data_IF_507682173399
#
_entry.id   IF_507682173399
#
_cell.length_a   1.000
_cell.length_b   1.000
_cell.length_c   1.000
_cell.angle_alpha   90.00
_cell.angle_beta   90.00
_cell.angle_gamma   90.00
#
_symmetry.space_group_name_H-M   'P 1'
#
loop_
_entity.id
_entity.type
_entity.pdbx_description
1 polymer ?
#
# COMPACT_ATOMS: atom_id res chain seq x y z
N UNK A 1 -3.80 9.68 0.92
CA UNK A 1 -2.12 9.85 1.01
C UNK A 1 -1.56 11.39 1.40
N UNK A 2 -2.72 12.53 1.23
CA UNK A 2 -2.96 13.88 1.36
C UNK A 2 -3.59 14.03 2.74
N UNK A 3 -3.01 14.99 3.83
CA UNK A 3 -3.31 14.48 5.24
C UNK A 3 -4.14 15.91 5.09
N UNK A 4 -4.96 16.70 4.10
CA UNK A 4 -5.51 17.46 4.03
C UNK A 4 -7.40 16.80 3.41
N UNK A 5 -8.32 17.35 4.44
CA UNK A 5 -9.55 17.05 4.12
C UNK A 5 -10.45 18.16 2.89
N UNK A 6 -10.07 17.28 1.45
CA UNK A 6 -10.94 17.07 0.51
C UNK A 6 -11.81 16.02 0.15
N UNK A 7 -12.79 16.85 -0.73
CA UNK A 7 -13.84 15.63 -1.39
C UNK A 7 -13.22 14.61 -1.87
N UNK A 8 -11.99 14.87 -2.75
CA UNK A 8 -11.46 14.35 -3.87
C UNK A 8 -9.96 14.91 -4.27
N UNK A 9 -8.71 14.16 -4.85
CA UNK A 9 -7.58 14.92 -5.09
C UNK A 9 -7.54 16.27 -6.21
N UNK A 10 -8.91 16.03 -7.13
CA UNK A 10 -8.60 16.65 -8.31
C UNK A 10 -9.27 17.92 -7.33
N UNK A 11 -9.81 18.03 -6.38
CA UNK A 11 -10.53 18.57 -5.32
C UNK A 11 -10.02 20.02 -4.37
N UNK A 12 -8.27 19.66 -4.58
CA UNK A 12 -7.43 19.97 -3.37
C UNK A 12 -6.58 21.43 -3.95
N UNK A 13 -7.36 22.40 -3.05
CA UNK A 13 -6.62 23.88 -2.77
C UNK A 13 -4.77 23.41 -3.23
N UNK A 14 -4.26 24.01 -4.64
CA UNK A 14 -2.42 24.05 -4.82
C UNK A 14 -2.50 22.49 -4.85
N UNK A 15 -2.78 21.79 -5.64
CA UNK A 15 -2.59 20.42 -5.97
C UNK A 15 -1.39 20.36 -5.44
N UNK A 16 -0.43 20.76 -6.57
CA UNK A 16 0.92 20.48 -6.69
C UNK A 16 1.37 20.56 -5.41
N UNK A 17 1.42 21.70 -4.91
CA UNK A 17 2.41 21.73 -3.47
C UNK A 17 1.96 21.06 -2.33
N UNK A 18 0.16 20.93 -2.25
CA UNK A 18 -0.47 19.68 -1.07
C UNK A 18 0.22 18.16 -1.47
N UNK A 19 0.30 17.44 -2.87
CA UNK A 19 0.98 16.63 -3.12
C UNK A 19 2.63 16.48 -2.67
N UNK A 20 3.24 17.45 -2.81
CA UNK A 20 4.35 17.42 -2.53
C UNK A 20 5.16 17.46 -1.55
N UNK A 21 4.13 18.09 -0.21
CA UNK A 21 4.12 18.29 0.84
C UNK A 21 3.59 16.65 1.25
N UNK A 22 2.72 16.17 0.94
CA UNK A 22 2.58 15.04 1.56
C UNK A 22 3.53 13.97 0.73
N UNK A 23 4.27 13.79 -0.09
CA UNK A 23 5.20 12.94 -0.64
C UNK A 23 6.73 13.20 0.18
N UNK A 24 6.80 14.50 0.84
CA UNK A 24 7.84 15.01 1.83
C UNK A 24 7.63 14.30 3.34
N UNK A 25 6.57 14.28 3.59
CA UNK A 25 5.73 13.37 5.06
C UNK A 25 6.11 12.56 5.39
N UNK A 26 5.38 11.33 4.38
CA UNK A 26 5.49 10.29 4.09
C UNK A 26 7.10 9.96 3.74
N UNK A 27 7.81 10.71 3.07
CA UNK A 27 9.51 9.91 2.79
C UNK A 27 9.92 9.98 4.66
N UNK A 28 9.43 11.52 4.95
CA UNK A 28 10.25 11.54 6.90
C UNK A 28 9.61 10.40 7.27
N UNK A 29 8.03 9.82 7.38
CA UNK A 29 7.25 9.31 8.57
C UNK A 29 8.19 7.70 8.04
N UNK A 30 8.43 7.26 6.55
CA UNK A 30 8.45 5.82 6.53
C UNK A 30 10.15 5.41 6.90
N UNK A 31 11.01 6.90 6.54
CA UNK A 31 12.36 6.59 7.79
C UNK A 31 12.08 6.65 8.96
N UNK A 32 11.80 7.19 9.55
CA UNK A 32 11.48 6.96 11.08
C UNK A 32 10.35 5.94 11.74
N UNK A 33 9.71 5.79 11.50
CA UNK A 33 8.94 4.45 11.82
C UNK A 33 9.08 3.04 10.77
N UNK A 34 9.88 2.91 9.74
CA UNK A 34 10.21 1.88 9.53
C UNK A 34 9.28 0.68 9.46
N UNK A 35 8.38 0.80 8.79
CA UNK A 35 6.99 0.11 9.15
C UNK A 35 7.02 -1.36 8.45
N UNK A 36 6.96 -2.32 9.00
CA UNK A 36 6.77 -3.87 7.85
C UNK A 36 5.99 -4.34 6.93
N UNK A 37 4.79 -3.47 7.22
CA UNK A 37 3.45 -4.30 6.37
C UNK A 37 2.78 -2.57 6.35
N UNK A 38 2.52 -1.89 4.91
CA UNK A 38 1.52 -0.92 4.63
C UNK A 38 0.32 -1.73 4.27
N UNK A 39 -0.75 -0.77 4.27
CA UNK A 39 -1.83 -0.98 3.62
C UNK A 39 -2.37 -0.23 3.17
N UNK A 40 -2.91 0.00 1.76
CA UNK A 40 -3.74 1.07 0.93
C UNK A 40 -5.21 0.54 0.74
N UNK A 41 -6.20 1.41 0.26
CA UNK A 41 -7.19 0.84 -0.03
C UNK A 41 -6.93 2.00 -1.36
N UNK A 42 -6.39 2.21 -2.13
CA UNK A 42 -6.16 3.22 -3.65
C UNK A 42 -5.46 2.44 -4.28
N UNK A 43 -5.72 2.67 -5.49
CA UNK A 43 -4.04 2.66 -6.46
C UNK A 43 -3.49 4.05 -6.72
N UNK A 44 -4.10 5.16 -6.28
CA UNK A 44 -3.06 6.63 -6.16
C UNK A 44 -2.31 6.73 -4.93
N UNK A 45 -2.69 6.28 -3.91
CA UNK A 45 -1.92 5.67 -2.30
C UNK A 45 -0.85 5.11 -2.74
N UNK A 46 -1.52 3.68 -3.69
CA UNK A 46 -0.41 2.54 -3.41
C UNK A 46 1.02 2.93 -4.70
N UNK A 47 0.45 3.24 -5.57
CA UNK A 47 1.23 4.38 -6.54
C UNK A 47 2.04 5.44 -6.19
N UNK A 48 1.66 6.02 -5.07
CA UNK A 48 2.70 7.38 -4.35
C UNK A 48 3.48 6.67 -3.52
N UNK A 49 3.13 5.60 -2.32
CA UNK A 49 4.09 5.30 -1.55
C UNK A 49 5.38 3.88 -1.74
N UNK A 50 4.94 3.31 -3.10
CA UNK A 50 5.52 2.25 -4.12
C UNK A 50 6.98 3.31 -4.09
N UNK A 51 6.50 4.55 -5.39
CA UNK A 51 7.21 5.39 -5.44
C UNK A 51 8.38 5.66 -4.55
N UNK A 52 7.69 6.46 -3.40
CA UNK A 52 8.92 6.97 -2.18
C UNK A 52 9.80 5.86 -1.75
N UNK A 53 9.15 4.61 -1.52
CA UNK A 53 10.08 3.57 -0.83
C UNK A 53 10.99 2.71 -1.97
N UNK A 54 10.85 3.30 -3.26
CA UNK A 54 11.96 2.82 -4.32
C UNK A 54 12.69 4.01 -4.69
N UNK A 55 12.14 5.26 -4.43
CA UNK A 55 13.70 6.28 -4.34
C UNK A 55 14.36 6.16 -2.97
N UNK A 56 14.57 5.40 -2.11
CA UNK A 56 15.42 5.55 -1.18
C UNK A 56 16.19 4.34 -2.20
N UNK A 57 17.97 5.11 -1.33
CA UNK A 57 19.28 3.93 -2.16
C UNK A 57 19.24 2.72 -1.90
N UNK A 58 19.71 2.18 -3.32
CA UNK A 58 19.56 0.55 -2.70
C UNK A 58 18.57 -0.32 -2.91
N UNK A 59 16.97 0.62 -2.88
CA UNK A 59 15.61 -0.01 -2.82
C UNK A 59 14.99 -0.65 -3.78
N UNK A 60 14.52 -2.35 -3.87
CA UNK A 60 14.54 -2.83 -4.67
C UNK A 60 13.15 -3.17 -4.67
N UNK A 61 11.95 -3.58 -5.39
CA UNK A 61 11.11 -4.71 -5.25
C UNK A 61 11.39 -6.01 -5.57
N UNK A 62 10.42 -6.69 -4.88
CA UNK A 62 10.52 -8.69 -5.27
C UNK A 62 9.15 -9.05 -4.95
N UNK A 63 8.82 -9.77 -5.22
CA UNK A 63 7.83 -10.70 -5.10
C UNK A 63 6.40 -9.51 -5.44
N UNK A 64 5.79 -9.28 -6.51
CA UNK A 64 4.77 -8.35 -6.45
C UNK A 64 4.10 -9.26 -6.93
N UNK A 65 2.81 -9.40 -6.46
CA UNK A 65 1.49 -10.54 -6.27
C UNK A 65 0.07 -10.28 -6.77
N UNK A 66 -0.65 -10.29 -7.43
CA UNK A 66 -1.50 -10.24 -7.70
C UNK A 66 -2.82 -11.06 -7.13
N UNK A 67 -3.80 -10.83 -6.43
CA UNK A 67 -4.85 -11.68 -5.61
C UNK A 67 -6.15 -11.50 -6.17
N UNK A 68 -7.28 -12.54 -6.65
CA UNK A 68 -8.50 -12.29 -6.95
C UNK A 68 -9.31 -11.59 -5.46
N UNK A 69 -10.24 -11.22 -5.98
CA UNK A 69 -10.95 -10.63 -4.49
C UNK A 69 -12.47 -11.23 -4.46
N UNK A 70 -12.83 -12.13 -5.56
CA UNK A 70 -14.08 -12.74 -5.45
C UNK A 70 -14.88 -11.51 -6.09
N UNK A 71 -14.39 -10.58 -6.32
CA UNK A 71 -15.86 -9.45 -7.35
C UNK A 71 -14.96 -9.46 -8.32
N UNK A 72 -15.43 -10.02 -9.38
CA UNK A 72 -15.14 -9.94 -10.95
C UNK A 72 -13.88 -10.26 -10.90
N UNK A 73 -13.58 -8.90 -11.60
CA UNK A 73 -12.50 -8.95 -12.31
C UNK A 73 -11.12 -7.61 -10.98
N UNK A 74 -11.79 -7.72 -9.98
CA UNK A 74 -10.93 -6.10 -9.27
C UNK A 74 -10.05 -7.54 -8.06
N UNK A 75 -8.75 -6.88 -8.31
CA UNK A 75 -7.94 -7.56 -7.63
C UNK A 75 -7.08 -6.61 -6.63
N UNK A 76 -6.86 -7.41 -5.02
CA UNK A 76 -5.80 -7.11 -4.00
C UNK A 76 -4.48 -7.41 -4.90
N UNK A 77 -3.68 -6.81 -4.31
CA UNK A 77 -2.00 -6.97 -4.70
C UNK A 77 -1.25 -6.35 -3.79
N UNK A 78 0.00 -7.07 -2.98
CA UNK A 78 0.94 -6.83 -2.72
C UNK A 78 2.46 -6.68 -3.31
N UNK A 79 3.77 -6.03 -2.67
CA UNK A 79 4.57 -6.02 -3.30
C UNK A 79 6.01 -5.91 -2.06
N UNK A 80 6.81 -6.72 -2.14
CA UNK A 80 7.73 -6.94 -0.95
C UNK A 80 8.87 -5.73 -1.33
N UNK A 81 9.43 -4.93 -0.76
CA UNK A 81 10.45 -3.75 -1.35
C UNK A 81 11.73 -3.92 0.02
N UNK A 82 12.61 -4.29 -0.55
CA UNK A 82 13.94 -4.28 0.66
C UNK A 82 14.32 -2.78 0.31
N UNK A 83 15.10 -2.69 1.35
CA UNK A 83 15.74 -1.44 1.37
C UNK A 83 17.46 -1.87 2.05
N UNK A 84 18.29 -2.06 1.56
CA UNK A 84 19.52 -2.39 1.92
C UNK A 84 20.10 -1.47 2.67
N UNK A 85 20.36 -1.56 3.91
CA UNK A 85 20.74 -0.63 5.22
C UNK A 85 19.77 -0.29 6.21
N UNK A 86 18.44 -0.27 5.84
CA UNK A 86 17.13 -0.50 6.65
C UNK A 86 16.35 -1.28 6.41
N UNK A 87 16.73 -2.12 7.72
CA UNK A 87 16.27 -3.56 8.12
C UNK A 87 14.84 -3.25 8.93
N UNK A 88 13.49 -3.81 8.54
CA UNK A 88 13.27 -5.20 7.60
C UNK A 88 12.91 -4.25 6.44
N UNK A 89 12.81 -5.44 5.33
CA UNK A 89 11.80 -5.05 3.98
C UNK A 89 10.46 -4.64 4.29
N UNK A 90 9.87 -3.56 3.60
CA UNK A 90 8.25 -3.68 3.69
C UNK A 90 7.49 -4.32 2.46
N UNK A 91 6.03 -4.51 3.02
CA UNK A 91 5.16 -5.04 2.70
C UNK A 91 4.31 -4.14 2.29
N UNK A 92 4.02 -3.79 0.86
CA UNK A 92 3.35 -2.70 0.33
C UNK A 92 1.99 -3.25 -0.07
N UNK A 93 0.69 -3.30 0.42
CA UNK A 93 -0.37 -4.01 0.09
C UNK A 93 -1.61 -2.83 -0.48
N UNK A 94 -2.43 -3.48 -0.90
CA UNK A 94 -3.26 -2.40 -1.71
C UNK A 94 -4.68 -3.61 -2.40
N UNK A 95 -5.62 -3.19 -0.93
CA UNK A 95 -7.12 -3.64 -1.37
C UNK A 95 -7.87 -2.49 -2.07
N UNK A 96 -8.95 -3.34 -2.66
CA UNK A 96 -10.42 -1.96 -3.05
C UNK A 96 -10.72 -1.54 -2.32
N UNK A 97 -11.28 -0.57 -2.64
CA UNK A 97 -12.00 -0.12 -1.67
C UNK A 97 -13.02 -0.33 -0.72
N UNK A 98 -12.61 -0.72 0.63
CA UNK A 98 -13.53 -1.37 1.50
C UNK A 98 -15.24 -0.63 1.66
N UNK A 99 -15.57 0.60 1.24
CA UNK A 99 -16.36 0.68 1.56
C UNK A 99 -17.84 0.58 -0.18
N UNK A 100 -16.98 0.38 -0.67
CA UNK A 100 -17.28 -0.27 -2.28
C UNK A 100 -17.86 -1.72 -2.15
N UNK A 101 -16.28 -2.38 -1.77
CA UNK A 101 -16.38 -3.66 -1.66
C UNK A 101 -16.21 -4.45 -0.35
N UNK A 102 -17.18 -5.04 0.13
CA UNK A 102 -17.47 -5.78 1.20
C UNK A 102 -16.76 -7.15 1.54
N UNK A 103 -15.39 -6.60 1.43
CA UNK A 103 -14.34 -8.06 0.99
C UNK A 103 -14.50 -9.30 2.26
N UNK A 104 -14.35 -8.64 3.17
CA UNK A 104 -14.62 -9.89 4.30
C UNK A 104 -16.04 -9.87 4.76
N UNK A 105 -16.99 -9.07 4.17
CA UNK A 105 -18.24 -9.29 4.91
C UNK A 105 -18.91 -10.60 3.73
N UNK A 106 -18.24 -10.82 2.57
CA UNK A 106 -18.63 -11.87 1.62
C UNK A 106 -18.71 -13.33 1.50
N UNK A 107 -18.95 -14.27 1.77
CA UNK A 107 -18.36 -15.66 1.47
C UNK A 107 -17.70 -15.84 0.16
N UNK A 108 -17.83 -15.39 -0.71
CA UNK A 108 -17.20 -15.76 -2.22
C UNK A 108 -15.95 -15.18 -2.32
N UNK A 109 -15.75 -13.85 -1.47
CA UNK A 109 -14.46 -12.88 -1.11
C UNK A 109 -13.39 -13.84 -0.25
N UNK A 110 -14.24 -14.76 0.86
CA UNK A 110 -13.16 -15.01 2.14
C UNK A 110 -11.91 -15.82 1.91
N UNK A 111 -12.30 -17.10 0.69
CA UNK A 111 -11.05 -17.83 0.51
C UNK A 111 -9.79 -17.11 -0.34
N UNK A 112 -10.01 -15.69 -1.09
CA UNK A 112 -9.58 -14.64 -1.44
C UNK A 112 -8.63 -14.32 -0.42
N UNK A 113 -9.32 -13.56 0.58
CA UNK A 113 -8.83 -12.30 1.61
C UNK A 113 -8.09 -13.37 2.89
N UNK A 114 -8.25 -14.55 2.81
CA UNK A 114 -7.85 -15.61 3.87
C UNK A 114 -5.93 -16.04 2.93
N UNK A 115 -6.30 -15.91 1.68
CA UNK A 115 -4.91 -16.42 1.03
C UNK A 115 -4.26 -14.83 1.12
N UNK A 116 -4.62 -13.78 0.88
CA UNK A 116 -3.94 -12.70 0.73
C UNK A 116 -3.47 -12.18 2.27
N UNK A 117 -4.40 -12.36 3.70
CA UNK A 117 -3.90 -12.72 4.77
C UNK A 117 -2.75 -13.05 5.24
N UNK A 118 -3.08 -14.27 5.06
CA UNK A 118 -1.99 -15.75 5.19
C UNK A 118 -0.34 -15.48 4.45
N UNK A 119 -0.40 -14.41 3.21
CA UNK A 119 0.63 -14.03 2.60
C UNK A 119 1.38 -12.58 3.01
N UNK A 120 0.46 -11.82 3.56
CA UNK A 120 0.98 -10.77 4.25
C UNK A 120 1.45 -10.84 5.98
N UNK A 121 0.43 -11.90 6.41
CA UNK A 121 1.12 -12.46 7.73
C UNK A 121 2.63 -13.33 7.89
N UNK A 122 2.73 -13.88 6.77
CA UNK A 122 4.13 -14.31 6.03
C UNK A 122 5.53 -13.29 6.22
N UNK A 123 5.22 -12.27 5.39
CA UNK A 123 5.82 -10.92 5.13
C UNK A 123 6.43 -10.58 6.47
N UNK A 124 4.77 -10.59 7.42
CA UNK A 124 5.61 -10.35 8.89
C UNK A 124 6.16 -10.73 9.72
N UNK A 125 6.19 -12.16 9.36
CA UNK A 125 7.19 -13.11 9.69
C UNK A 125 8.81 -13.16 9.55
N UNK A 126 9.21 -12.65 8.33
CA UNK A 126 10.58 -12.97 7.98
C UNK A 126 11.25 -11.82 8.75
N UNK A 127 11.86 -12.17 9.51
CA UNK A 127 13.00 -11.33 10.41
C UNK A 127 14.34 -10.97 9.30
#
# INVERSE_FOLDING_TARGET
>A
FVPFRSPSIAALPRRKESVAFAQELWRDLLTHWQPRLLITIDTGTFANLQSILLSQAGARSADHEHFPTGWGEYQAEAVRIARPGIAPAVTLARLPHLSRFALFGRPASRPHMDRLLSRLAQGLADR
#
